data_IF_858751748547
#
_entry.id   IF_858751748547
#
_cell.length_a   1.000
_cell.length_b   1.000
_cell.length_c   1.000
_cell.angle_alpha   90.00
_cell.angle_beta   90.00
_cell.angle_gamma   90.00
#
_symmetry.space_group_name_H-M   'P 1'
#
loop_
_entity.id
_entity.type
_entity.pdbx_description
1 polymer ?
#
# COMPACT_ATOMS: atom_id res chain seq x y z
N UNK A 1 -0.51 0.17 18.24
CA UNK A 1 0.79 0.24 16.92
C UNK A 1 -0.11 -1.09 16.09
N UNK A 2 -0.40 -0.40 14.88
CA UNK A 2 -0.23 -1.66 13.45
C UNK A 2 0.19 -1.24 12.56
N UNK A 3 0.93 -0.77 12.16
CA UNK A 3 2.32 0.66 11.08
C UNK A 3 3.32 -0.98 10.63
N UNK A 4 3.34 -1.00 8.89
CA UNK A 4 3.91 -1.82 8.82
C UNK A 4 5.15 -1.32 7.78
N UNK A 5 6.11 -1.44 7.98
CA UNK A 5 7.37 -0.78 7.43
C UNK A 5 7.09 -0.67 5.96
N UNK A 6 7.51 0.20 5.32
CA UNK A 6 8.01 0.36 3.49
C UNK A 6 8.52 -0.63 3.14
N UNK A 7 9.82 -1.22 3.72
CA UNK A 7 11.26 -1.80 3.75
C UNK A 7 11.02 -3.37 4.68
N UNK A 8 11.59 -4.58 4.05
CA UNK A 8 11.20 -5.23 4.86
C UNK A 8 12.95 -5.93 4.56
N UNK A 9 13.56 -6.86 5.46
CA UNK A 9 13.90 -6.29 6.54
C UNK A 9 14.00 -4.86 7.25
N UNK A 10 13.41 -4.49 8.17
CA UNK A 10 13.40 -2.83 8.23
C UNK A 10 14.91 -2.14 8.60
N UNK A 11 15.70 -2.01 7.72
CA UNK A 11 16.95 -1.50 8.04
C UNK A 11 16.60 -0.04 7.87
N UNK A 12 16.56 0.26 7.68
CA UNK A 12 15.21 1.81 7.39
C UNK A 12 14.19 1.75 8.30
N UNK A 13 14.07 3.10 9.03
CA UNK A 13 13.04 3.50 9.46
C UNK A 13 11.89 4.54 8.67
N UNK A 14 11.01 3.42 7.85
CA UNK A 14 10.23 3.99 6.60
C UNK A 14 8.94 3.45 6.91
N UNK A 15 8.12 4.52 8.17
CA UNK A 15 6.95 3.86 8.12
C UNK A 15 6.11 5.49 7.60
N UNK A 16 5.57 5.78 6.75
CA UNK A 16 4.99 6.49 5.95
C UNK A 16 3.68 6.20 5.84
N UNK A 17 3.30 4.84 6.49
CA UNK A 17 1.71 4.94 6.13
C UNK A 17 1.54 4.74 4.79
N UNK A 18 2.10 4.36 3.59
CA UNK A 18 2.17 4.43 2.48
C UNK A 18 0.46 3.12 2.46
N UNK A 19 -0.41 3.03 1.43
CA UNK A 19 -1.31 1.98 1.79
C UNK A 19 -1.13 0.79 0.49
N UNK A 20 -0.65 1.10 -0.43
CA UNK A 20 -0.39 0.30 -1.48
C UNK A 20 1.13 -0.36 -1.35
N UNK A 21 2.33 0.35 -0.20
CA UNK A 21 3.41 -0.35 -0.97
C UNK A 21 2.98 -1.91 0.41
N UNK A 22 2.57 -1.18 1.49
CA UNK A 22 2.30 -2.44 2.95
C UNK A 22 1.32 -3.20 2.39
N UNK A 23 0.77 -2.87 1.44
CA UNK A 23 -0.66 -4.14 0.68
C UNK A 23 0.07 -5.07 0.32
N UNK A 24 1.30 -5.32 0.02
CA UNK A 24 2.25 -6.17 -0.89
C UNK A 24 1.89 -7.53 0.56
N UNK A 25 1.46 -7.35 1.58
CA UNK A 25 1.59 -8.22 2.66
C UNK A 25 -0.08 -9.36 2.83
N UNK A 26 -0.57 -8.62 1.70
CA UNK A 26 -2.15 -9.13 1.49
C UNK A 26 -1.83 -10.02 0.27
N UNK A 27 -1.53 -9.33 -1.02
CA UNK A 27 -1.42 -9.33 -2.30
C UNK A 27 -0.24 -10.75 -2.60
N UNK A 28 0.82 -10.49 -1.87
CA UNK A 28 1.48 -11.50 -1.83
C UNK A 28 1.80 -12.80 -1.54
N UNK A 29 0.69 -13.00 0.11
CA UNK A 29 0.15 -14.15 0.42
C UNK A 29 -1.11 -14.52 -0.21
N UNK A 30 -1.95 -13.77 -0.86
CA UNK A 30 -2.85 -14.34 -1.92
C UNK A 30 -2.33 -14.73 -3.41
N UNK A 31 -1.25 -13.85 -3.79
CA UNK A 31 -0.70 -14.81 -5.07
C UNK A 31 -0.39 -16.16 -4.87
N UNK A 32 0.66 -16.35 -3.62
CA UNK A 32 0.84 -17.88 -3.03
C UNK A 32 0.13 -18.65 -2.98
N UNK A 33 -1.15 -18.24 -2.24
CA UNK A 33 -2.51 -19.10 -2.54
C UNK A 33 -2.92 -19.60 -3.90
N UNK A 34 -3.22 -18.03 -4.74
CA UNK A 34 -3.81 -18.43 -5.62
C UNK A 34 -3.14 -19.60 -6.82
N UNK A 35 -1.85 -19.62 -6.44
CA UNK A 35 -1.08 -20.22 -7.70
C UNK A 35 -0.37 -21.26 -7.05
N UNK A 36 -0.23 -22.04 -5.72
CA UNK A 36 -0.16 -23.43 -5.13
C UNK A 36 -1.05 -24.23 -4.20
N UNK A 37 -2.24 -23.19 -3.84
CA UNK A 37 -3.28 -24.09 -2.67
C UNK A 37 -2.62 -23.57 -1.31
N UNK A 38 -1.38 -23.03 -1.21
CA UNK A 38 -1.00 -23.13 0.03
C UNK A 38 -1.32 -21.37 0.72
N UNK A 39 -1.91 -21.47 2.18
CA UNK A 39 -3.17 -21.00 2.61
C UNK A 39 -2.32 -20.86 4.02
N UNK A 40 -1.02 -21.19 4.04
CA UNK A 40 -0.29 -21.45 5.89
C UNK A 40 0.41 -19.72 5.95
N UNK A 41 0.81 -19.05 4.83
CA UNK A 41 0.91 -17.71 5.35
C UNK A 41 -0.11 -16.51 5.71
N UNK A 42 -1.14 -16.91 5.14
CA UNK A 42 -2.71 -16.15 5.47
C UNK A 42 -3.16 -16.55 7.05
N UNK A 43 -3.06 -18.08 7.21
CA UNK A 43 -3.55 -18.35 8.64
C UNK A 43 -2.61 -17.95 9.56
N UNK A 44 -1.30 -17.78 9.42
CA UNK A 44 0.05 -17.47 10.37
C UNK A 44 0.26 -15.67 10.38
N UNK A 45 -0.39 -15.17 9.57
CA UNK A 45 -0.33 -13.52 9.44
C UNK A 45 -1.26 -12.86 9.52
N UNK A 46 -2.94 -13.60 9.24
CA UNK A 46 -4.07 -13.10 9.62
C UNK A 46 -4.37 -11.63 10.94
N UNK A 47 -4.32 -11.97 11.38
CA UNK A 47 -4.00 -11.57 13.05
C UNK A 47 -3.27 -9.89 12.98
N UNK A 48 -2.13 -10.12 12.19
CA UNK A 48 -0.84 -8.86 11.47
C UNK A 48 -1.63 -8.31 10.77
N UNK A 49 -2.13 -8.82 9.10
CA UNK A 49 -2.81 -8.28 8.15
C UNK A 49 -3.92 -7.51 9.12
N UNK A 50 -5.11 -7.97 9.24
CA UNK A 50 -5.99 -7.27 10.02
C UNK A 50 -5.50 -6.17 11.09
N UNK A 51 -5.19 -6.31 11.99
CA UNK A 51 -4.70 -5.35 12.70
C UNK A 51 -3.93 -4.09 11.81
N UNK A 52 -3.08 -4.50 10.51
CA UNK A 52 -2.36 -3.05 9.63
C UNK A 52 -4.03 -2.62 8.73
N UNK A 53 -4.82 -2.98 8.27
CA UNK A 53 -6.36 -2.90 7.87
C UNK A 53 -6.78 -1.84 8.94
N UNK A 54 -7.07 -2.44 9.85
CA UNK A 54 -7.66 -1.80 11.01
C UNK A 54 -7.20 -0.58 10.85
N UNK A 55 -5.68 -0.47 11.38
CA UNK A 55 -5.23 0.80 11.89
C UNK A 55 -4.96 1.89 10.54
N UNK A 56 -4.80 1.23 9.07
CA UNK A 56 -4.90 2.06 8.37
C UNK A 56 -6.65 2.72 8.53
N UNK A 57 -7.56 2.10 8.43
CA UNK A 57 -8.92 2.47 8.72
C UNK A 57 -9.07 3.62 9.35
N UNK A 58 -9.28 3.29 10.48
CA UNK A 58 -9.50 3.94 11.55
C UNK A 58 -8.54 5.48 11.90
N UNK A 59 -7.30 5.45 10.72
CA UNK A 59 -6.74 6.88 10.45
C UNK A 59 -7.32 7.55 9.24
N UNK A 60 -7.25 7.13 8.49
CA UNK A 60 -7.20 7.23 7.08
C UNK A 60 -8.80 6.78 6.14
N UNK A 61 -9.92 6.06 6.56
CA UNK A 61 -11.03 6.08 5.61
C UNK A 61 -11.95 6.86 6.21
N UNK A 62 -12.38 8.22 5.27
CA UNK A 62 -13.09 9.10 5.44
C UNK A 62 -14.10 8.72 4.67
N UNK A 63 -15.88 8.65 4.95
CA UNK A 63 -16.78 8.88 4.08
C UNK A 63 -16.40 7.73 2.91
N UNK A 64 -15.84 6.60 3.06
CA UNK A 64 -15.70 5.52 1.99
C UNK A 64 -14.58 6.04 1.45
N UNK A 65 -13.79 6.95 1.26
CA UNK A 65 -12.27 7.37 0.96
C UNK A 65 -11.26 7.28 1.80
N UNK A 66 -9.83 6.46 1.20
CA UNK A 66 -8.94 5.86 2.06
C UNK A 66 -7.94 7.21 1.65
N UNK A 67 -8.21 7.81 2.03
CA UNK A 67 -7.43 9.41 1.40
C UNK A 67 -5.75 9.28 1.78
N UNK A 68 -5.24 8.02 2.29
CA UNK A 68 -3.67 8.02 2.88
C UNK A 68 -3.34 7.32 1.53
N UNK A 69 -2.23 7.74 0.93
CA UNK A 69 -1.12 6.94 -0.05
C UNK A 69 0.13 8.14 -0.07
N UNK A 70 1.24 7.41 0.00
CA UNK A 70 2.55 8.26 0.05
C UNK A 70 3.32 8.41 -1.00
N UNK A 71 3.38 7.01 -2.11
CA UNK A 71 4.13 6.56 -3.37
C UNK A 71 3.64 7.05 -4.27
N UNK A 72 1.94 6.69 -4.02
CA UNK A 72 1.03 6.38 -5.31
C UNK A 72 1.95 5.93 -6.28
N UNK A 73 1.36 5.93 -7.84
CA UNK A 73 1.86 5.76 -9.01
C UNK A 73 3.17 6.30 -9.43
N UNK A 74 4.29 5.31 -8.68
CA UNK A 74 5.79 5.90 -8.35
C UNK A 74 6.69 5.71 -9.69
N UNK A 75 7.08 7.34 -10.29
CA UNK A 75 8.10 7.41 -11.78
C UNK A 75 7.00 7.12 -12.82
N UNK A 76 5.55 7.75 -12.47
CA UNK A 76 5.14 8.09 -13.97
C UNK A 76 5.95 8.94 -14.86
N UNK A 77 5.83 9.12 -16.07
CA UNK A 77 6.30 9.15 -17.46
C UNK A 77 6.04 11.32 -16.77
N UNK A 78 7.85 11.53 -16.56
CA UNK A 78 8.03 12.93 -16.02
C UNK A 78 8.06 13.96 -17.76
N UNK A 79 8.70 15.18 -17.39
CA UNK A 79 8.30 16.28 -18.28
C UNK A 79 9.61 15.69 -19.40
N UNK A 80 10.59 15.06 -18.63
CA UNK A 80 12.04 14.69 -19.09
C UNK A 80 12.69 13.57 -18.48
N UNK A 81 13.35 13.19 -19.16
CA UNK A 81 14.43 12.25 -19.04
C UNK A 81 15.23 12.38 -17.46
N UNK A 82 16.04 13.33 -17.14
CA UNK A 82 16.25 13.33 -16.05
C UNK A 82 15.54 13.50 -14.69
N UNK A 83 14.16 13.77 -14.78
CA UNK A 83 13.28 13.60 -13.86
C UNK A 83 12.67 11.94 -13.39
N UNK A 84 13.04 11.68 -11.88
CA UNK A 84 12.33 10.87 -11.21
C UNK A 84 10.97 10.37 -11.32
N UNK A 85 10.09 12.03 -10.83
CA UNK A 85 8.98 12.59 -10.74
C UNK A 85 8.59 13.29 -11.13
N UNK A 86 7.39 13.58 -11.94
CA UNK A 86 6.76 14.89 -12.49
C UNK A 86 7.08 15.79 -11.62
N UNK A 87 7.07 16.80 -12.33
CA UNK A 87 7.23 18.09 -11.63
C UNK A 87 5.23 18.96 -11.70
N UNK A 88 4.75 18.70 -12.90
CA UNK A 88 3.18 18.85 -12.69
C UNK A 88 2.46 17.97 -12.26
N UNK A 89 1.55 19.04 -11.32
CA UNK A 89 0.97 18.01 -10.31
C UNK A 89 -0.84 17.64 -10.86
N UNK A 90 -0.53 17.73 -12.20
CA UNK A 90 -1.85 17.62 -13.08
C UNK A 90 -1.71 16.01 -13.87
N UNK A 91 -0.47 15.73 -13.94
CA UNK A 91 0.10 14.45 -13.60
C UNK A 91 0.39 13.31 -13.09
N UNK A 92 0.19 13.80 -11.70
CA UNK A 92 0.39 13.09 -10.32
C UNK A 92 -0.88 12.62 -10.19
N UNK A 93 -1.63 11.44 -10.31
CA UNK A 93 -2.79 10.98 -9.54
C UNK A 93 -2.47 10.89 -8.19
N UNK A 94 -3.74 11.21 -7.85
CA UNK A 94 -4.19 11.54 -6.65
C UNK A 94 -4.30 10.49 -5.56
N UNK A 95 -3.35 10.95 -4.34
CA UNK A 95 -3.30 9.47 -3.47
C UNK A 95 -4.91 8.86 -3.03
N UNK A 96 -6.09 9.34 -2.92
CA UNK A 96 -7.26 8.74 -2.79
C UNK A 96 -7.76 7.87 -3.91
N UNK A 97 -7.28 8.36 -5.38
CA UNK A 97 -7.61 7.67 -6.54
C UNK A 97 -6.89 6.33 -6.92
N UNK A 98 -5.53 6.35 -5.81
CA UNK A 98 -5.00 5.21 -5.88
C UNK A 98 -5.40 4.16 -4.58
N UNK A 99 -5.24 4.57 -3.19
CA UNK A 99 -5.73 3.50 -2.34
C UNK A 99 -7.00 3.64 -1.92
N UNK A 100 -7.79 4.26 -2.28
CA UNK A 100 -9.35 3.83 -2.18
C UNK A 100 -10.24 2.58 -3.19
N UNK A 101 -9.46 2.56 -4.62
CA UNK A 101 -9.72 1.05 -5.26
C UNK A 101 -9.11 -0.08 -4.76
N UNK A 102 -7.03 0.23 -4.33
CA UNK A 102 -7.15 -1.01 -3.35
C UNK A 102 -7.12 -0.86 -2.21
N UNK A 103 -7.75 -0.19 -1.51
CA UNK A 103 -8.47 -0.76 0.37
C UNK A 103 -9.92 -1.06 0.19
N UNK A 104 -10.37 -1.52 -1.31
CA UNK A 104 -11.62 -2.30 -1.28
C UNK A 104 -11.24 -3.36 -2.28
N UNK A 105 -10.21 -3.81 -3.09
CA UNK A 105 -9.80 -4.60 -3.49
C UNK A 105 -9.04 -5.57 -2.22
N UNK A 106 -8.34 -5.28 -1.30
CA UNK A 106 -7.87 -5.90 0.02
C UNK A 106 -9.33 -6.49 0.74
#
# INVERSE_FOLDING_TARGET
MGRISDVCPRYWTLYQDNFTWPGEFFTGADMVYRRFGDDQSIKDHYGAMKKWLEYMRSKYLKDGVMIKDTYGDWCMPPESLDLIHSKDPARKTSAPLIATPFYYFL
#
